data_IF_236168514218
#
_entry.id   IF_236168514218
#
_cell.length_a   1.000
_cell.length_b   1.000
_cell.length_c   1.000
_cell.angle_alpha   90.00
_cell.angle_beta   90.00
_cell.angle_gamma   90.00
#
_symmetry.space_group_name_H-M   'P 1'
#
loop_
_entity.id
_entity.type
_entity.pdbx_description
1 polymer ?
#
# COMPACT_ATOMS: atom_id res chain seq x y z
N UNK A 1 -5.81 12.36 11.36
CA UNK A 1 -7.52 12.58 10.90
C UNK A 1 -8.11 11.23 12.36
N UNK A 2 -9.06 11.39 12.97
CA UNK A 2 -9.56 10.46 13.67
C UNK A 2 -10.24 9.19 13.04
N UNK A 3 -9.58 8.17 13.18
CA UNK A 3 -9.95 6.85 12.53
C UNK A 3 -11.52 6.99 12.88
N UNK A 4 -12.01 6.82 13.81
CA UNK A 4 -13.56 6.87 14.45
C UNK A 4 -14.08 8.32 14.98
N UNK A 5 -14.82 9.02 14.68
CA UNK A 5 -15.71 10.06 15.56
C UNK A 5 -17.14 9.68 16.10
N UNK A 6 -17.44 10.24 17.13
CA UNK A 6 -18.73 9.55 18.28
C UNK A 6 -18.75 7.88 18.05
N UNK A 7 -17.64 7.11 18.30
CA UNK A 7 -17.41 6.23 18.78
C UNK A 7 -18.21 5.50 19.86
N UNK A 8 -18.06 4.15 20.17
CA UNK A 8 -18.96 3.68 21.86
C UNK A 8 -18.32 4.56 22.47
N UNK A 9 -19.31 5.05 23.36
CA UNK A 9 -19.19 6.33 24.81
C UNK A 9 -19.20 7.89 24.40
N UNK A 10 -19.44 7.97 22.99
CA UNK A 10 -19.22 9.70 22.64
C UNK A 10 -17.49 10.17 22.61
N UNK A 11 -17.49 9.32 22.31
CA UNK A 11 -15.59 9.10 22.05
C UNK A 11 -14.61 8.76 20.77
N UNK A 12 -13.51 9.91 20.72
CA UNK A 12 -13.25 9.83 19.05
C UNK A 12 -11.94 8.70 19.30
N UNK A 13 -12.36 7.79 18.29
CA UNK A 13 -10.59 7.46 18.50
C UNK A 13 -9.74 7.90 17.51
N UNK A 14 -8.84 8.02 18.10
CA UNK A 14 -7.50 8.71 17.52
C UNK A 14 -6.70 7.99 16.82
N UNK A 15 -6.70 6.27 16.80
CA UNK A 15 -5.47 5.63 16.49
C UNK A 15 -5.34 5.72 15.49
N UNK A 16 -3.82 5.80 15.05
CA UNK A 16 -3.38 6.15 13.70
C UNK A 16 -3.25 5.18 12.81
N UNK A 17 -3.92 5.15 11.95
CA UNK A 17 -4.82 4.09 11.27
C UNK A 17 -4.49 4.30 9.46
N UNK A 18 -4.09 3.35 8.61
CA UNK A 18 -3.79 3.72 7.23
C UNK A 18 -5.19 3.88 6.55
N UNK A 19 -6.76 3.92 7.53
CA UNK A 19 -7.98 4.38 6.66
C UNK A 19 -8.05 5.84 6.12
N UNK A 20 -7.62 6.68 6.69
CA UNK A 20 -7.18 7.95 6.95
C UNK A 20 -6.47 8.54 5.33
N UNK A 21 -5.68 7.74 4.29
CA UNK A 21 -5.11 7.69 3.20
C UNK A 21 -6.66 7.81 2.04
N UNK A 22 -7.91 6.96 2.51
CA UNK A 22 -8.69 7.49 1.68
C UNK A 22 -9.36 8.64 1.32
N UNK A 23 -9.18 9.44 2.54
CA UNK A 23 -10.11 10.34 2.75
C UNK A 23 -8.98 11.88 1.25
N UNK A 24 -7.67 11.31 0.63
CA UNK A 24 -7.29 11.66 -0.41
C UNK A 24 -7.06 10.98 -1.59
N UNK A 25 -6.73 9.68 -2.04
CA UNK A 25 -6.82 9.21 -2.19
C UNK A 25 -7.39 8.37 -3.69
N UNK A 26 -8.86 8.59 -2.95
CA UNK A 26 -10.24 8.52 -3.50
C UNK A 26 -9.56 9.61 -5.02
N UNK A 27 -11.26 9.17 -6.48
CA UNK A 27 -11.56 10.23 -7.72
C UNK A 27 -11.82 11.89 -6.89
N UNK A 28 -11.98 11.48 -5.80
CA UNK A 28 -13.32 12.60 -5.39
C UNK A 28 -12.75 12.72 -3.85
N UNK A 29 -11.72 13.70 -3.57
CA UNK A 29 -10.96 13.44 -2.16
C UNK A 29 -12.09 14.52 -1.10
N UNK A 30 -12.20 14.10 -0.26
CA UNK A 30 -13.17 14.43 0.86
C UNK A 30 -12.55 15.09 1.96
N UNK A 31 -11.32 15.29 1.89
CA UNK A 31 -10.31 16.10 2.82
C UNK A 31 -9.94 17.46 1.68
N UNK A 32 -9.86 18.50 3.01
CA UNK A 32 -9.06 19.86 2.20
C UNK A 32 -7.50 19.44 2.01
N UNK A 33 -7.07 20.24 0.62
CA UNK A 33 -5.74 19.78 0.80
C UNK A 33 -4.66 20.34 1.07
N UNK A 34 -5.29 21.65 1.62
CA UNK A 34 -4.40 21.88 2.62
C UNK A 34 -3.68 21.14 3.75
N UNK A 35 -4.59 20.05 3.86
CA UNK A 35 -4.14 18.76 5.10
C UNK A 35 -3.86 17.58 4.39
N UNK A 36 -3.42 17.46 2.99
CA UNK A 36 -3.04 16.04 2.49
C UNK A 36 -1.50 15.71 2.67
N UNK A 37 -0.67 17.00 2.98
CA UNK A 37 0.70 16.82 3.21
C UNK A 37 0.78 16.41 4.67
N UNK A 38 0.57 16.71 5.78
CA UNK A 38 0.38 16.35 6.93
C UNK A 38 0.33 14.74 7.44
N UNK A 39 -1.18 14.51 6.53
CA UNK A 39 -1.72 13.09 6.38
C UNK A 39 -1.21 12.22 6.12
N UNK A 40 -0.27 12.38 4.50
CA UNK A 40 0.74 11.43 4.03
C UNK A 40 1.58 10.92 4.67
N UNK A 41 2.41 12.32 5.46
CA UNK A 41 3.37 12.43 5.99
C UNK A 41 3.15 11.46 7.39
N UNK A 42 2.21 11.32 8.30
CA UNK A 42 1.87 10.91 9.27
C UNK A 42 1.94 9.46 8.66
N UNK A 43 1.01 8.76 7.55
CA UNK A 43 1.09 7.60 7.01
C UNK A 43 2.36 6.92 6.73
N UNK A 44 3.51 7.43 5.93
CA UNK A 44 4.34 7.16 5.81
C UNK A 44 5.57 6.87 6.96
N UNK A 45 5.72 7.88 7.59
CA UNK A 45 5.90 7.63 9.10
C UNK A 45 6.31 6.59 9.92
N UNK A 46 4.97 6.39 10.01
CA UNK A 46 3.82 5.38 11.34
C UNK A 46 3.99 3.67 10.75
N UNK A 47 2.96 3.73 9.53
CA UNK A 47 2.39 2.89 8.93
C UNK A 47 3.23 1.78 7.53
N UNK A 48 3.91 3.02 6.96
CA UNK A 48 4.81 2.53 5.52
C UNK A 48 5.59 1.02 6.54
N UNK A 49 5.39 0.16 5.29
CA UNK A 49 6.81 -0.95 5.65
C UNK A 49 6.88 -1.41 4.02
N UNK A 50 8.12 -2.04 3.97
CA UNK A 50 8.55 -2.63 2.61
C UNK A 50 7.78 -3.48 1.93
N UNK A 51 6.43 -4.05 2.45
CA UNK A 51 5.71 -5.17 2.01
C UNK A 51 4.21 -4.70 2.24
N UNK A 52 3.82 -3.05 2.51
CA UNK A 52 2.63 -2.51 2.61
C UNK A 52 2.56 -1.77 3.96
N UNK A 53 1.21 -1.07 4.50
CA UNK A 53 1.07 -0.76 5.32
C UNK A 53 0.40 -1.31 6.65
N UNK A 54 0.84 -0.84 8.11
CA UNK A 54 0.67 -1.71 9.14
C UNK A 54 -1.01 -0.85 9.24
N UNK A 55 -2.19 -1.65 9.86
CA UNK A 55 -3.04 -1.68 10.33
C UNK A 55 -3.83 -1.14 10.89
N UNK A 56 -2.79 -1.06 12.07
CA UNK A 56 -2.34 -0.17 13.48
C UNK A 56 -0.67 0.73 13.25
N UNK A 57 -0.74 1.85 14.33
CA UNK A 57 0.88 2.08 13.84
C UNK A 57 1.86 1.42 15.19
N UNK A 58 2.67 1.00 15.62
CA UNK A 58 3.32 0.97 16.93
C UNK A 58 3.08 1.85 17.71
N UNK A 59 2.93 1.35 19.00
CA UNK A 59 2.79 2.40 19.97
C UNK A 59 1.41 2.68 20.84
N UNK A 60 0.40 2.19 19.53
CA UNK A 60 -1.26 2.16 20.07
C UNK A 60 -1.45 1.23 20.96
N UNK A 61 -2.20 1.16 21.72
CA UNK A 61 -2.56 0.23 22.84
C UNK A 61 -2.83 -1.07 22.80
N UNK A 62 -3.35 -1.06 21.28
CA UNK A 62 -3.95 -2.50 20.62
C UNK A 62 -2.64 -3.25 19.88
N UNK A 63 -1.72 -2.69 19.72
CA UNK A 63 -0.90 -2.94 18.78
C UNK A 63 -0.30 -4.34 18.98
N UNK A 64 -0.56 -5.45 17.85
CA UNK A 64 0.09 -6.35 17.73
C UNK A 64 0.71 -6.80 16.79
N UNK A 65 2.09 -6.96 16.47
CA UNK A 65 2.72 -6.98 15.08
C UNK A 65 3.20 -8.22 14.52
N UNK A 66 2.40 -9.47 15.23
CA UNK A 66 2.45 -10.54 14.73
C UNK A 66 1.54 -11.60 14.24
N UNK A 67 1.13 -11.71 13.49
CA UNK A 67 -0.55 -13.03 12.98
C UNK A 67 0.30 -13.83 13.84
N UNK A 68 0.25 -14.38 14.26
CA UNK A 68 0.54 -16.20 15.13
C UNK A 68 -0.31 -16.98 16.60
N UNK A 69 0.33 -18.17 16.60
CA UNK A 69 -0.62 -18.47 17.75
C UNK A 69 -1.53 -19.15 17.44
N UNK A 70 -2.77 -19.55 18.31
CA UNK A 70 -4.19 -19.91 18.05
C UNK A 70 -5.05 -19.07 17.14
N UNK A 71 -6.56 -19.54 16.98
CA UNK A 71 -7.46 -18.50 15.99
C UNK A 71 -7.86 -17.32 16.84
N UNK A 72 -7.63 -17.07 18.04
CA UNK A 72 -8.23 -16.41 18.80
C UNK A 72 -6.93 -15.46 18.82
N UNK A 73 -5.83 -15.47 18.87
CA UNK A 73 -4.55 -14.50 18.65
C UNK A 73 -4.48 -14.11 17.40
N UNK A 74 -4.82 -14.67 16.73
CA UNK A 74 -4.48 -14.39 14.90
C UNK A 74 -5.89 -13.37 14.71
N UNK A 75 -6.82 -13.53 15.35
CA UNK A 75 -7.93 -12.68 15.04
C UNK A 75 -8.03 -11.81 15.43
N UNK A 76 -7.17 -11.82 16.74
CA UNK A 76 -6.99 -10.01 17.23
C UNK A 76 -5.76 -9.34 17.07
N UNK A 77 -5.39 -9.81 16.21
CA UNK A 77 -3.96 -9.55 15.70
C UNK A 77 -4.22 -8.99 14.06
N UNK A 78 -5.68 -9.07 13.22
CA UNK A 78 -5.81 -9.23 11.99
C UNK A 78 -5.91 -8.04 11.55
N UNK A 79 -6.02 -6.75 11.98
CA UNK A 79 -5.93 -5.30 12.21
C UNK A 79 -5.67 -4.76 13.03
N UNK A 80 -4.73 -5.10 14.26
CA UNK A 80 -4.38 -4.05 15.22
C UNK A 80 -2.65 -4.05 15.17
N UNK A 81 -2.04 -4.07 13.69
CA UNK A 81 -0.61 -4.15 13.23
C UNK A 81 -0.14 -4.74 12.03
N UNK A 82 -0.95 -5.96 12.02
CA UNK A 82 -0.42 -6.73 10.63
C UNK A 82 -0.46 -5.65 9.17
N UNK A 83 0.37 -6.25 8.32
CA UNK A 83 1.04 -5.06 7.48
C UNK A 83 -0.19 -5.94 5.94
N UNK A 84 -0.74 -4.90 5.91
CA UNK A 84 -1.78 -5.36 4.28
C UNK A 84 -0.65 -4.76 3.12
N UNK A 85 -0.69 -5.44 2.52
CA UNK A 85 0.01 -5.38 1.36
C UNK A 85 -0.74 -4.77 -0.32
N UNK A 86 -2.25 -5.00 -0.10
CA UNK A 86 -3.16 -3.81 -0.93
C UNK A 86 -2.96 -2.51 -0.87
N UNK A 87 -2.68 -1.94 0.59
CA UNK A 87 -2.90 -0.58 1.11
C UNK A 87 -1.90 -0.05 0.59
N UNK A 88 -0.88 -0.09 0.02
CA UNK A 88 0.40 -0.20 -1.27
C UNK A 88 -0.40 1.09 -2.31
N UNK A 89 -1.26 0.25 -3.09
CA UNK A 89 -1.89 1.15 -4.16
C UNK A 89 -2.58 2.19 -3.71
N UNK A 90 -3.82 2.34 -2.84
CA UNK A 90 -4.22 3.87 -2.48
C UNK A 90 -3.20 4.63 -1.49
N UNK A 91 -1.85 4.11 -0.90
CA UNK A 91 -1.13 5.05 -0.40
C UNK A 91 -0.09 5.63 -1.37
N UNK A 92 -0.08 4.82 -2.70
CA UNK A 92 0.80 5.52 -4.13
C UNK A 92 -0.04 6.63 -4.88
N UNK A 93 -1.53 6.16 -4.72
CA UNK A 93 -2.38 7.30 -5.03
C UNK A 93 -2.26 8.81 -4.29
N UNK A 94 -2.33 8.59 -3.46
CA UNK A 94 -2.45 9.54 -2.58
C UNK A 94 -0.81 10.11 -2.31
N UNK A 95 0.07 9.50 -2.53
CA UNK A 95 1.72 10.25 -2.78
C UNK A 95 1.27 10.96 -3.86
N UNK A 96 0.97 10.18 -4.77
CA UNK A 96 0.97 11.08 -6.13
C UNK A 96 0.33 12.23 -6.21
N UNK A 97 -0.72 12.52 -5.40
CA UNK A 97 -1.77 13.34 -5.86
C UNK A 97 -1.24 14.83 -4.50
N UNK A 98 -0.36 14.07 -3.82
CA UNK A 98 0.47 15.47 -2.87
C UNK A 98 1.77 15.67 -3.67
N UNK A 99 2.43 14.58 -4.23
CA UNK A 99 3.61 15.02 -4.51
C UNK A 99 3.15 14.30 -6.52
N UNK A 100 2.99 15.22 -7.59
CA UNK A 100 2.42 14.88 -9.26
C UNK A 100 4.12 14.50 -9.60
N UNK A 101 4.76 14.80 -9.20
CA UNK A 101 6.21 14.79 -10.29
C UNK A 101 7.10 13.74 -9.49
N UNK A 102 6.88 13.09 -8.19
CA UNK A 102 7.63 12.55 -7.54
C UNK A 102 7.55 10.89 -7.37
N UNK A 103 7.14 10.44 -8.64
CA UNK A 103 7.24 8.98 -9.20
C UNK A 103 8.34 8.11 -8.55
N UNK A 104 9.40 8.94 -8.65
CA UNK A 104 10.82 7.83 -8.11
C UNK A 104 10.24 7.38 -6.76
N UNK A 105 9.85 8.32 -5.67
CA UNK A 105 9.58 7.94 -4.50
C UNK A 105 8.41 6.33 -4.94
N UNK A 106 7.56 6.71 -4.98
CA UNK A 106 6.59 6.17 -5.38
C UNK A 106 6.94 4.56 -6.07
N UNK A 107 7.68 4.59 -7.29
CA UNK A 107 8.45 3.58 -7.40
C UNK A 107 9.01 2.63 -6.26
N UNK A 108 10.01 3.48 -5.68
CA UNK A 108 10.90 2.87 -3.97
C UNK A 108 10.00 2.31 -3.27
N UNK A 109 8.72 2.67 -2.86
CA UNK A 109 7.91 2.36 -1.78
C UNK A 109 7.10 0.88 -2.31
N UNK A 110 7.31 0.30 -3.52
CA UNK A 110 7.27 -0.74 -3.81
C UNK A 110 8.58 -2.00 -4.22
N UNK A 111 9.62 -1.68 -3.68
CA UNK A 111 10.75 -1.99 -3.83
C UNK A 111 10.70 -3.72 -3.08
N UNK A 112 10.82 -3.34 -1.88
CA UNK A 112 10.35 -4.89 -0.87
C UNK A 112 9.49 -5.60 -1.49
N UNK A 113 8.17 -5.72 -2.19
CA UNK A 113 7.66 -6.57 -3.30
C UNK A 113 7.95 -7.00 -4.01
N UNK A 114 9.42 -6.87 -4.20
CA UNK A 114 10.54 -7.56 -5.22
C UNK A 114 10.95 -9.56 -4.23
N UNK A 115 11.24 -9.06 -3.40
CA UNK A 115 11.62 -10.19 -2.71
C UNK A 115 10.62 -11.05 -2.22
N UNK A 116 9.43 -10.49 -2.36
CA UNK A 116 8.20 -11.24 -1.47
C UNK A 116 7.90 -12.13 -3.05
N UNK A 117 7.71 -11.98 -3.94
CA UNK A 117 7.59 -12.95 -5.55
C UNK A 117 8.24 -14.14 -5.42
N UNK A 118 9.30 -14.49 -4.39
CA UNK A 118 9.92 -15.47 -4.36
C UNK A 118 9.98 -16.31 -3.32
N UNK A 119 9.70 -15.54 -2.37
CA UNK A 119 8.93 -16.33 -0.64
C UNK A 119 7.30 -16.76 -0.99
N UNK A 120 7.49 -17.63 0.42
CA UNK A 120 6.07 -18.15 0.43
C UNK A 120 4.88 -18.55 -0.87
N UNK A 121 4.42 -17.97 -1.65
CA UNK A 121 3.77 -18.10 -2.46
C UNK A 121 4.17 -17.81 -3.53
N UNK A 122 5.63 -18.21 -4.62
CA UNK A 122 6.10 -17.87 -5.35
C UNK A 122 5.66 -17.36 -6.56
N UNK A 123 5.85 -16.31 -7.17
CA UNK A 123 5.32 -15.15 -8.36
C UNK A 123 3.86 -14.17 -7.99
N UNK A 124 3.41 -14.95 -6.65
CA UNK A 124 2.70 -13.56 -6.14
C UNK A 124 2.84 -13.72 -4.56
N UNK A 125 1.77 -12.62 -4.32
CA UNK A 125 2.04 -11.64 -2.87
C UNK A 125 1.12 -12.16 -2.22
N UNK A 126 1.29 -12.08 -0.21
CA UNK A 126 0.56 -12.71 0.65
C UNK A 126 -0.57 -11.82 1.13
N UNK A 127 -1.77 -12.07 1.65
CA UNK A 127 -2.50 -10.84 2.18
C UNK A 127 -1.88 -10.15 3.05
N UNK A 128 -1.22 -10.80 3.92
CA UNK A 128 -1.00 -9.95 5.27
C UNK A 128 0.49 -9.82 5.33
N UNK A 129 1.17 -9.29 6.51
CA UNK A 129 2.68 -9.68 6.87
C UNK A 129 2.85 -9.23 8.48
N UNK A 130 3.51 -9.94 8.89
CA UNK A 130 3.71 -9.47 10.10
C UNK A 130 4.34 -8.01 10.21
N UNK A 131 4.38 -7.12 11.08
CA UNK A 131 4.41 -5.62 11.41
C UNK A 131 5.77 -5.20 11.60
N UNK A 132 6.75 -6.55 11.67
CA UNK A 132 7.98 -6.22 12.22
C UNK A 132 8.69 -7.24 11.11
N UNK A 133 10.52 -6.87 11.23
CA UNK A 133 11.76 -7.35 10.24
C UNK A 133 11.21 -8.97 11.11
N UNK A 134 11.46 -9.96 10.11
CA UNK A 134 11.13 -9.73 9.00
C UNK A 134 10.81 -9.60 7.87
N UNK A 135 9.14 -9.19 7.92
CA UNK A 135 7.93 -9.35 7.56
C UNK A 135 7.96 -10.38 7.12
N UNK A 136 7.70 -11.51 8.11
CA UNK A 136 6.54 -12.77 7.36
C UNK A 136 5.34 -13.08 6.86
N UNK A 137 5.45 -13.58 5.80
CA UNK A 137 4.70 -13.56 5.02
C UNK A 137 3.08 -14.45 5.74
N UNK A 138 1.84 -14.04 6.24
CA UNK A 138 0.51 -14.47 6.86
C UNK A 138 -0.82 -14.80 5.70
N UNK A 139 -1.30 -15.19 6.26
CA UNK A 139 -2.49 -14.85 5.66
C UNK A 139 -2.97 -16.02 4.50
N UNK A 140 -3.94 -15.71 3.87
CA UNK A 140 -3.56 -16.28 2.01
C UNK A 140 -2.34 -16.01 1.35
N UNK A 141 -1.77 -17.15 1.40
CA UNK A 141 -0.45 -17.13 0.63
C UNK A 141 0.01 -16.37 -1.05
N UNK A 142 -1.49 -16.16 -1.76
CA UNK A 142 -1.76 -15.58 -3.05
C UNK A 142 -3.04 -14.50 -3.19
N UNK A 143 -2.77 -13.85 -2.37
CA UNK A 143 -4.09 -12.62 -2.72
C UNK A 143 -4.50 -11.75 -3.90
N UNK A 144 -5.16 -11.89 -3.98
CA UNK A 144 -5.68 -11.23 -5.60
C UNK A 144 -5.64 -9.68 -5.68
N UNK A 145 -5.82 -9.35 -4.35
CA UNK A 145 -6.20 -7.49 -4.66
C UNK A 145 -4.69 -6.88 -4.14
N UNK A 146 -3.37 -7.71 -3.43
CA UNK A 146 -2.35 -7.81 -2.89
C UNK A 146 -1.67 -7.45 -4.26
N UNK A 147 -1.59 -8.74 -5.52
CA UNK A 147 -1.14 -8.51 -6.89
C UNK A 147 -1.70 -7.59 -7.52
N UNK A 148 -2.84 -6.87 -7.24
CA UNK A 148 -4.04 -6.02 -8.36
C UNK A 148 -2.94 -4.21 -7.86
N UNK A 149 -2.76 -4.91 -6.51
CA UNK A 149 -2.72 -3.46 -6.30
C UNK A 149 -1.13 -3.16 -6.62
N UNK A 150 -0.25 -3.97 -6.40
CA UNK A 150 0.93 -3.73 -6.74
C UNK A 150 1.52 -3.29 -7.86
N UNK A 151 0.86 -4.36 -8.97
CA UNK A 151 0.73 -4.64 -10.27
C UNK A 151 0.30 -3.14 -10.88
N UNK A 152 -1.17 -2.06 -10.49
CA UNK A 152 -1.13 -1.45 -10.50
C UNK A 152 -0.92 -0.20 -10.43
N UNK A 153 0.23 -0.13 -9.23
CA UNK A 153 1.18 1.00 -8.84
C UNK A 153 2.51 1.07 -9.56
N UNK A 154 2.76 -0.56 -10.08
CA UNK A 154 4.02 -0.46 -10.94
C UNK A 154 3.81 0.36 -12.45
N UNK A 155 2.48 0.09 -12.76
CA UNK A 155 2.55 0.74 -14.07
C UNK A 155 2.41 1.87 -13.78
N UNK A 156 1.46 2.77 -12.69
CA UNK A 156 1.11 3.93 -12.32
C UNK A 156 2.50 4.61 -12.24
N UNK A 157 3.42 4.07 -11.59
CA UNK A 157 4.85 4.56 -11.30
C UNK A 157 5.61 4.45 -12.93
N UNK A 158 5.77 3.76 -13.42
CA UNK A 158 6.74 3.78 -14.82
C UNK A 158 6.00 4.35 -15.85
N UNK A 159 4.63 4.79 -15.81
CA UNK A 159 4.41 5.83 -16.55
C UNK A 159 5.11 7.28 -17.20
N UNK A 160 6.37 7.34 -17.33
CA UNK A 160 6.52 8.60 -17.96
C UNK A 160 7.90 7.89 -19.03
N UNK A 161 8.02 6.62 -19.13
CA UNK A 161 9.19 6.13 -20.11
C UNK A 161 8.33 5.50 -21.40
N UNK A 162 8.86 6.20 -22.40
CA UNK A 162 8.49 5.80 -23.65
C UNK A 162 7.13 5.79 -24.44
N UNK A 163 6.40 6.66 -25.28
CA UNK A 163 5.69 6.03 -26.61
C UNK A 163 6.86 5.90 -27.43
N UNK A 164 6.50 4.17 -27.14
CA UNK A 164 7.50 3.48 -28.30
C UNK A 164 6.64 4.30 -29.83
N UNK A 165 8.21 4.71 -30.38
CA UNK A 165 7.61 5.55 -31.96
C UNK A 165 7.68 3.67 -32.61
N UNK A 166 6.56 3.48 -32.94
CA UNK A 166 6.31 2.61 -33.79
C UNK A 166 6.46 3.32 -34.92
N UNK A 167 8.13 3.24 -35.44
CA UNK A 167 8.55 3.66 -36.52
C UNK A 167 8.21 2.04 -37.70
N UNK A 168 7.00 2.46 -38.38
CA UNK A 168 6.25 1.71 -39.63
C UNK A 168 7.47 2.36 -40.69
N UNK A 169 8.35 1.20 -40.46
CA UNK A 169 9.34 1.07 -41.62
C UNK A 169 9.04 -0.71 -42.13
N UNK A 170 7.85 0.06 -43.17
CA UNK A 170 7.36 -0.96 -44.30
C UNK A 170 7.40 -0.24 -45.47
N UNK A 171 8.99 -0.28 -45.45
CA UNK A 171 9.46 0.24 -47.08
C UNK A 171 9.51 -1.23 -48.29
N UNK A 172 8.50 -0.41 -48.87
CA UNK A 172 8.52 -0.86 -50.59
C UNK A 172 9.73 -2.54 -50.53
N UNK A 173 8.98 -3.84 -50.83
CA UNK A 173 9.47 -4.49 -51.90
C UNK A 173 9.02 -4.14 -53.09
N UNK A 174 9.72 -3.85 -54.07
CA UNK A 174 9.42 -3.81 -55.05
C UNK A 174 10.18 -5.41 -55.81
N UNK A 175 9.08 -5.87 -56.74
CA UNK A 175 9.13 -7.39 -57.43
C UNK A 175 9.74 -7.02 -58.32
N UNK A 176 10.63 -7.19 -58.91
CA UNK A 176 10.80 -6.98 -60.43
C UNK A 176 11.36 -8.42 -61.64
#
# INVERSE_FOLDING_TARGET
LYDVVDGENGRDDCACRPNQIFAISLDHPILDQARWQPVIQIVKDRLLTPVGLRSLAPGEHDYKPRYDGDLRARDAAYHQGTVWAWLIGPFVDAWLKVHPDDRASAAEFLGGFRSQLRTACVGSISEIFDAEPPYTPRGCCAQAWSVAEVLRSLVKTRGGREKVETTNELSSVTVA
#
